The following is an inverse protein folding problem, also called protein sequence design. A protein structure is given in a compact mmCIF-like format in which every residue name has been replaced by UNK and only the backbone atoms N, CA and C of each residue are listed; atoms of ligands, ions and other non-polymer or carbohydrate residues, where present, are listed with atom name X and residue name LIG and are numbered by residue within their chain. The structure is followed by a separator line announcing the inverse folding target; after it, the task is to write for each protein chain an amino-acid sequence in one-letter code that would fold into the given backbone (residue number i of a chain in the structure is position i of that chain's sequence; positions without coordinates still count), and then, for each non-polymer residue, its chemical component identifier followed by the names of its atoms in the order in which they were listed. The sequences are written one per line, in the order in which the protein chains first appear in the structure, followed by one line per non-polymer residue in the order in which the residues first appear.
data_IF_582881702595
#
_entry.id   IF_582881702595
#
_cell.length_a   1.000
_cell.length_b   1.000
_cell.length_c   1.000
_cell.angle_alpha   90.00
_cell.angle_beta   90.00
_cell.angle_gamma   90.00
#
_symmetry.space_group_name_H-M   'P 1'
#
loop_
_entity.id
_entity.type
_entity.pdbx_description
1 polymer ?
#
# COMPACT_ATOMS: atom_id res chain seq x y z
N UNK A 1 -3.04 -35.14 -16.99
CA UNK A 1 -3.74 -33.88 -18.02
C UNK A 1 -2.57 -33.43 -18.63
N UNK A 2 -1.29 -32.80 -18.02
CA UNK A 2 -0.50 -32.05 -18.67
C UNK A 2 0.22 -32.45 -20.04
N UNK A 3 0.76 -33.89 -19.52
CA UNK A 3 1.24 -35.15 -20.35
C UNK A 3 0.26 -35.00 -21.98
N UNK A 4 -1.04 -35.15 -21.80
CA UNK A 4 -1.96 -35.02 -22.73
C UNK A 4 -1.68 -33.85 -23.87
N UNK A 5 -1.84 -32.56 -22.84
CA UNK A 5 -1.44 -31.55 -23.69
C UNK A 5 -0.61 -30.97 -24.69
N UNK A 6 0.63 -31.92 -24.63
CA UNK A 6 1.71 -31.92 -24.93
C UNK A 6 2.08 -33.08 -26.19
N UNK A 7 0.98 -33.79 -26.40
CA UNK A 7 0.62 -34.87 -27.80
C UNK A 7 -0.06 -34.28 -28.31
N UNK A 8 -1.13 -32.79 -28.33
CA UNK A 8 -1.97 -33.05 -29.11
C UNK A 8 -2.70 -31.20 -29.19
N UNK A 9 -1.89 -30.20 -29.59
CA UNK A 9 -1.62 -28.94 -29.44
C UNK A 9 -3.02 -28.12 -30.22
N UNK A 10 -4.27 -28.98 -30.70
CA UNK A 10 -5.10 -28.67 -31.26
C UNK A 10 -6.51 -28.69 -31.07
N UNK A 11 -6.86 -28.88 -29.66
CA UNK A 11 -7.91 -28.43 -29.00
C UNK A 11 -8.16 -27.93 -28.34
N UNK A 12 -8.70 -26.83 -28.36
CA UNK A 12 -9.55 -25.76 -27.38
C UNK A 12 -9.91 -26.22 -25.73
N UNK A 13 -10.91 -27.11 -26.67
CA UNK A 13 -11.65 -27.36 -25.00
C UNK A 13 -10.30 -28.15 -23.82
N UNK A 14 -9.42 -28.71 -24.15
CA UNK A 14 -9.18 -29.59 -23.61
C UNK A 14 -8.28 -28.15 -22.74
N UNK A 15 -7.78 -27.25 -23.51
CA UNK A 15 -7.11 -26.03 -22.67
C UNK A 15 -8.01 -25.09 -21.68
N UNK A 16 -8.71 -24.99 -22.14
CA UNK A 16 -9.99 -24.26 -21.54
C UNK A 16 -10.29 -25.28 -19.99
N UNK A 17 -10.24 -26.22 -20.16
CA UNK A 17 -10.29 -27.07 -18.72
C UNK A 17 -9.27 -26.90 -17.91
N UNK A 18 -7.94 -27.12 -18.75
CA UNK A 18 -6.68 -26.98 -17.89
C UNK A 18 -6.59 -25.51 -17.18
N UNK A 19 -7.07 -24.46 -17.98
CA UNK A 19 -6.54 -23.42 -17.53
C UNK A 19 -8.23 -22.64 -16.02
N UNK A 20 -9.00 -23.56 -16.67
CA UNK A 20 -10.40 -23.50 -15.00
C UNK A 20 -9.53 -24.01 -14.14
N UNK A 21 -9.14 -25.59 -14.28
CA UNK A 21 -8.51 -26.00 -13.10
C UNK A 21 -7.31 -25.41 -12.28
N UNK A 22 -6.78 -24.93 -13.33
CA UNK A 22 -5.25 -23.82 -12.94
C UNK A 22 -5.66 -22.89 -12.08
N UNK A 23 -7.02 -22.50 -12.33
CA UNK A 23 -7.39 -21.07 -11.62
C UNK A 23 -7.87 -21.26 -10.53
N UNK A 24 -9.12 -22.42 -10.23
CA UNK A 24 -9.16 -23.02 -9.36
C UNK A 24 -8.10 -23.30 -8.20
N UNK A 25 -7.30 -24.28 -8.53
CA UNK A 25 -6.15 -24.35 -7.51
C UNK A 25 -5.75 -23.42 -7.70
N UNK A 26 -5.19 -22.01 -8.03
CA UNK A 26 -4.67 -20.73 -7.94
C UNK A 26 -5.51 -20.38 -6.60
N UNK A 27 -6.15 -20.10 -6.76
CA UNK A 27 -7.31 -19.64 -5.52
C UNK A 27 -7.60 -20.59 -4.28
N UNK A 28 -7.87 -21.77 -4.50
CA UNK A 28 -7.43 -22.80 -3.41
C UNK A 28 -6.34 -22.70 -2.91
N UNK A 29 -5.21 -22.50 -3.01
CA UNK A 29 -3.48 -22.00 -2.21
C UNK A 29 -3.44 -20.73 -1.91
N UNK A 30 -4.24 -19.89 -2.42
CA UNK A 30 -4.33 -18.43 -2.07
C UNK A 30 -5.12 -18.32 -0.78
N UNK A 31 -6.33 -19.26 -0.86
CA UNK A 31 -7.62 -19.43 0.22
C UNK A 31 -7.17 -19.93 1.70
N UNK A 32 -6.32 -21.76 1.18
CA UNK A 32 -5.71 -22.18 2.79
C UNK A 32 -4.54 -21.01 3.21
N UNK A 33 -3.78 -20.70 2.08
CA UNK A 33 -2.69 -19.85 2.46
C UNK A 33 -3.36 -18.86 3.54
N UNK A 34 -4.08 -18.13 3.26
CA UNK A 34 -5.17 -17.15 4.02
C UNK A 34 -5.62 -17.43 5.19
N UNK A 35 -6.65 -18.83 5.43
CA UNK A 35 -7.03 -19.57 6.24
C UNK A 35 -5.51 -19.88 7.57
N UNK A 36 -4.67 -20.15 6.80
CA UNK A 36 -3.38 -20.85 7.67
C UNK A 36 -3.16 -19.70 8.66
N UNK A 37 -2.41 -18.21 8.21
CA UNK A 37 -2.44 -16.84 8.90
C UNK A 37 -3.33 -16.46 9.69
N UNK A 38 -4.32 -16.56 9.35
CA UNK A 38 -5.15 -15.90 9.95
C UNK A 38 -5.84 -16.99 11.46
N UNK A 39 -5.96 -18.24 11.41
CA UNK A 39 -5.74 -18.98 12.20
C UNK A 39 -4.25 -18.80 13.01
N UNK A 40 -3.28 -18.29 12.38
CA UNK A 40 -2.00 -18.46 13.49
C UNK A 40 -2.14 -17.41 14.07
N UNK A 41 -2.45 -16.18 13.64
CA UNK A 41 -2.71 -14.72 14.17
C UNK A 41 -3.69 -15.07 15.22
N UNK A 42 -4.66 -15.60 14.95
CA UNK A 42 -6.37 -15.56 16.43
C UNK A 42 -5.28 -16.33 17.08
N UNK A 43 -4.95 -17.69 17.10
CA UNK A 43 -4.17 -18.29 18.29
C UNK A 43 -3.27 -17.47 19.28
N UNK A 44 -2.36 -16.72 18.73
CA UNK A 44 -1.70 -15.61 19.16
C UNK A 44 -2.37 -14.34 19.58
N UNK A 45 -3.45 -14.22 19.38
CA UNK A 45 -4.14 -13.00 20.07
C UNK A 45 -4.16 -12.99 21.05
N UNK A 46 -3.71 -11.84 22.23
CA UNK A 46 -3.32 -11.56 23.44
C UNK A 46 -2.12 -12.35 23.80
N UNK A 47 -1.36 -12.95 23.27
CA UNK A 47 0.05 -12.82 23.32
C UNK A 47 1.31 -12.07 23.00
N UNK A 48 1.76 -11.24 24.11
CA UNK A 48 3.33 -10.17 23.77
C UNK A 48 4.25 -10.90 22.58
N UNK A 49 4.44 -12.10 22.18
CA UNK A 49 4.95 -12.26 21.50
C UNK A 49 4.64 -12.85 20.12
N UNK A 50 3.38 -12.65 19.92
CA UNK A 50 2.40 -12.29 18.41
C UNK A 50 3.42 -11.22 17.40
N UNK A 51 4.05 -10.39 17.87
CA UNK A 51 5.31 -10.08 16.33
C UNK A 51 5.70 -11.22 15.98
N UNK A 52 6.67 -12.14 16.48
CA UNK A 52 7.25 -13.33 16.00
C UNK A 52 6.36 -14.13 15.22
N UNK A 53 5.65 -14.34 14.94
CA UNK A 53 3.79 -15.26 14.50
C UNK A 53 3.63 -14.35 13.22
N UNK A 54 3.54 -12.78 13.48
CA UNK A 54 3.13 -11.73 11.96
C UNK A 54 4.50 -12.04 10.86
N UNK A 55 6.05 -11.75 11.56
CA UNK A 55 7.15 -11.76 11.01
C UNK A 55 7.48 -13.02 10.19
N UNK A 56 6.76 -14.33 10.21
CA UNK A 56 6.88 -15.32 9.65
C UNK A 56 5.77 -15.64 8.51
N UNK A 57 4.67 -14.54 8.64
CA UNK A 57 3.75 -14.65 7.71
C UNK A 57 3.85 -13.40 6.35
N UNK A 58 4.21 -12.13 6.85
CA UNK A 58 4.10 -11.09 6.13
C UNK A 58 5.63 -11.07 5.68
N UNK A 59 6.50 -11.17 4.43
CA UNK A 59 7.27 -10.08 3.73
C UNK A 59 8.95 -10.82 4.80
N UNK A 60 9.21 -11.39 5.38
CA UNK A 60 10.36 -11.98 6.57
C UNK A 60 11.43 -12.70 5.02
N UNK A 61 12.27 -12.72 4.31
CA UNK A 61 13.03 -13.30 3.59
C UNK A 61 13.28 -13.39 2.20
N UNK A 62 13.00 -11.63 1.87
CA UNK A 62 13.93 -11.68 0.20
C UNK A 62 15.25 -11.12 0.66
N UNK A 63 16.24 -11.15 0.55
CA UNK A 63 17.21 -10.04 1.08
C UNK A 63 17.56 -8.99 0.58
N UNK A 64 17.05 -8.17 1.67
CA UNK A 64 17.33 -6.61 1.53
C UNK A 64 18.65 -6.73 2.44
N UNK A 65 19.69 -6.48 1.66
CA UNK A 65 21.39 -6.21 2.59
C UNK A 65 20.89 -4.89 2.83
N UNK A 66 20.04 -4.00 2.73
CA UNK A 66 19.76 -2.98 2.84
C UNK A 66 19.73 -2.85 4.53
N UNK A 67 20.93 -2.08 5.29
CA UNK A 67 20.63 -1.76 6.62
C UNK A 67 19.68 -0.95 7.09
N UNK A 68 18.82 -2.09 7.68
CA UNK A 68 17.28 -1.04 7.77
C UNK A 68 17.92 0.06 9.08
N UNK A 69 17.11 1.46 9.07
CA UNK A 69 17.52 2.32 9.56
C UNK A 69 16.99 1.67 10.80
N UNK A 70 17.64 1.00 11.86
CA UNK A 70 17.66 0.52 12.88
C UNK A 70 17.32 1.48 14.14
N UNK A 71 16.07 2.45 14.65
CA UNK A 71 16.33 3.57 15.48
C UNK A 71 16.67 2.52 16.74
N UNK A 72 18.09 2.97 17.21
CA UNK A 72 18.82 2.28 18.10
C UNK A 72 18.08 3.01 19.58
N UNK A 73 18.12 4.10 19.44
CA UNK A 73 17.20 5.02 20.24
C UNK A 73 16.67 6.13 20.63
N UNK A 74 15.24 5.72 21.38
CA UNK A 74 14.82 7.18 21.30
C UNK A 74 14.61 7.86 22.64
N UNK A 75 15.21 8.97 22.37
CA UNK A 75 14.82 9.66 24.19
C UNK A 75 13.34 10.37 24.10
N UNK A 76 12.64 10.51 25.56
CA UNK A 76 11.57 10.82 25.52
C UNK A 76 11.30 11.71 27.05
N UNK A 77 11.94 12.76 27.14
CA UNK A 77 11.70 13.56 28.75
C UNK A 77 12.86 13.37 29.27
N UNK A 78 14.47 13.82 28.53
CA UNK A 78 15.83 13.20 29.54
C UNK A 78 16.01 11.90 29.68
N UNK A 79 14.52 10.67 28.98
CA UNK A 79 14.77 8.96 29.44
C UNK A 79 15.67 8.83 28.19
N UNK A 80 16.23 7.88 28.15
CA UNK A 80 17.05 7.20 27.12
C UNK A 80 16.37 5.60 26.87
N UNK A 81 15.69 5.49 25.96
CA UNK A 81 14.65 3.96 25.35
C UNK A 81 16.21 3.74 24.42
N UNK A 82 16.34 2.87 24.84
CA UNK A 82 17.85 1.71 24.06
C UNK A 82 16.99 0.41 23.70
N UNK A 83 16.59 -0.32 24.18
CA UNK A 83 15.74 -1.63 24.18
C UNK A 83 14.47 -1.09 23.57
N UNK A 84 14.81 -2.43 22.17
CA UNK A 84 13.16 -2.48 21.56
C UNK A 84 12.33 -2.86 22.37
N UNK A 85 12.35 -3.57 22.67
CA UNK A 85 11.29 -3.96 23.89
C UNK A 85 10.56 -3.12 24.96
N UNK A 86 10.98 -2.32 25.23
CA UNK A 86 10.60 -1.34 26.37
C UNK A 86 10.23 -0.09 25.30
N UNK A 87 10.74 0.19 23.96
CA UNK A 87 10.41 0.86 22.62
C UNK A 87 9.14 0.16 22.25
N UNK A 88 8.95 -0.89 21.93
CA UNK A 88 7.85 -1.69 21.39
C UNK A 88 6.72 -1.41 22.70
N UNK A 89 6.36 -1.43 24.42
CA UNK A 89 5.88 -1.57 25.37
C UNK A 89 5.34 -0.09 25.75
N UNK A 90 6.18 0.60 24.82
CA UNK A 90 5.92 2.80 25.41
C UNK A 90 5.34 2.81 24.16
N UNK A 91 4.66 2.51 22.66
CA UNK A 91 4.48 2.70 21.68
C UNK A 91 2.98 1.74 22.20
N UNK A 92 3.01 0.84 22.41
CA UNK A 92 1.64 0.22 22.68
C UNK A 92 0.89 0.64 23.96
N UNK A 93 1.60 0.92 24.73
CA UNK A 93 0.66 1.92 26.02
C UNK A 93 0.19 3.43 26.16
N UNK A 94 1.27 4.11 24.86
CA UNK A 94 0.80 5.59 25.33
C UNK A 94 -0.40 6.16 24.21
N UNK A 95 -0.78 4.76 23.56
CA UNK A 95 -2.12 5.31 22.79
C UNK A 95 -3.38 5.04 23.87
N UNK A 96 -3.35 4.10 25.03
CA UNK A 96 -4.13 3.99 26.11
C UNK A 96 -4.08 5.30 26.82
N UNK A 97 -2.88 5.90 27.43
CA UNK A 97 -2.64 6.66 28.27
C UNK A 97 -3.01 8.34 27.47
N UNK A 98 -2.71 8.06 26.03
CA UNK A 98 -3.50 9.61 25.70
C UNK A 98 -4.90 9.77 25.69
N UNK A 99 -5.77 8.28 25.16
CA UNK A 99 -7.17 8.12 25.32
C UNK A 99 -7.79 8.50 26.43
N UNK A 100 -6.99 8.09 27.67
CA UNK A 100 -7.71 8.42 28.83
C UNK A 100 -7.21 10.02 29.09
N UNK A 101 -6.92 10.70 28.58
CA UNK A 101 -6.53 12.28 28.67
C UNK A 101 -7.72 13.16 27.58
N UNK A 102 -8.34 12.40 26.90
CA UNK A 102 -9.03 13.22 25.70
C UNK A 102 -10.40 13.06 26.97
N UNK A 103 -11.04 14.21 26.72
CA UNK A 103 -11.89 14.56 27.88
C UNK A 103 -13.14 14.28 26.52
N UNK A 104 -13.87 12.99 27.46
CA UNK A 104 -15.14 12.82 26.29
C UNK A 104 -15.55 14.31 25.94
N UNK A 105 -16.13 14.72 24.95
CA UNK A 105 -16.89 16.28 24.95
C UNK A 105 -18.54 16.01 25.29
N UNK A 106 -19.12 16.54 25.98
CA UNK A 106 -20.01 16.37 27.24
C UNK A 106 -21.70 16.63 25.89
N UNK A 107 -21.27 16.61 24.78
CA UNK A 107 -22.23 16.81 23.48
C UNK A 107 -22.15 15.68 22.70
N UNK A 108 -23.03 14.76 22.94
CA UNK A 108 -23.57 13.42 21.96
C UNK A 108 -23.95 14.03 20.95
N UNK A 109 -24.36 15.32 20.83
CA UNK A 109 -24.64 16.16 19.26
C UNK A 109 -23.66 17.11 18.59
N UNK A 110 -22.40 16.00 18.16
CA UNK A 110 -21.56 16.47 17.06
C UNK A 110 -22.48 16.24 15.58
N UNK A 111 -23.41 17.23 15.27
CA UNK A 111 -23.88 17.32 13.78
C UNK A 111 -22.80 17.36 13.00
N UNK A 112 -22.51 16.31 12.44
CA UNK A 112 -21.25 16.21 11.25
C UNK A 112 -21.97 16.99 10.63
N UNK A 113 -21.62 17.84 9.45
CA UNK A 113 -22.12 18.13 8.22
C UNK A 113 -22.51 17.25 7.20
N UNK A 114 -23.94 17.17 6.80
CA UNK A 114 -24.73 16.56 5.74
C UNK A 114 -23.22 16.04 5.09
N UNK A 115 -22.94 14.69 4.58
CA UNK A 115 -21.71 14.33 3.80
C UNK A 115 -22.41 14.85 2.49
N UNK A 116 -21.48 15.39 1.55
CA UNK A 116 -21.85 16.22 0.86
C UNK A 116 -21.34 15.10 -0.36
N UNK A 117 -22.65 14.77 -1.14
CA UNK A 117 -22.65 13.22 -2.09
C UNK A 117 -22.31 13.83 -3.20
N UNK A 118 -22.71 15.20 -3.76
CA UNK A 118 -22.36 15.48 -5.11
C UNK A 118 -21.58 16.33 -5.26
N UNK A 119 -20.24 16.94 -5.89
CA UNK A 119 -20.01 17.57 -6.71
C UNK A 119 -18.05 17.73 -6.86
N UNK A 120 -17.57 17.09 -7.60
CA UNK A 120 -16.32 17.21 -8.08
C UNK A 120 -16.37 18.72 -8.46
N UNK A 121 -16.59 19.22 -7.93
CA UNK A 121 -16.03 21.30 -8.72
C UNK A 121 -14.46 21.06 -9.68
N UNK A 122 -15.03 20.70 -10.89
CA UNK A 122 -13.51 21.32 -11.56
C UNK A 122 -13.29 22.68 -11.64
N UNK A 123 -12.21 23.33 -10.92
CA UNK A 123 -12.36 24.68 -11.37
C UNK A 123 -11.56 24.56 -13.06
N UNK A 124 -12.18 25.62 -13.65
CA UNK A 124 -11.20 25.87 -15.28
C UNK A 124 -9.83 25.86 -15.15
N UNK A 125 -9.04 25.96 -15.74
CA UNK A 125 -7.33 25.82 -15.31
C UNK A 125 -7.15 27.24 -15.78
N UNK A 126 -6.39 27.55 -14.76
CA UNK A 126 -5.83 29.18 -15.40
C UNK A 126 -4.13 29.04 -16.25
N UNK A 127 -4.23 30.01 -16.98
CA UNK A 127 -3.12 30.18 -17.79
C UNK A 127 -1.50 29.88 -16.77
N UNK A 128 -1.51 30.16 -15.81
CA UNK A 128 -0.61 29.98 -14.98
C UNK A 128 -0.30 28.43 -14.51
N UNK A 129 -1.21 27.76 -14.33
CA UNK A 129 -1.29 25.97 -14.51
C UNK A 129 -1.06 25.53 -15.29
N UNK A 130 -1.51 26.26 -16.91
CA UNK A 130 -0.70 25.28 -17.97
C UNK A 130 0.68 25.50 -17.98
N UNK A 131 1.33 26.97 -17.55
CA UNK A 131 2.31 27.50 -18.19
C UNK A 131 3.53 26.16 -17.13
N UNK A 132 3.16 26.11 -15.50
CA UNK A 132 3.90 25.34 -14.79
C UNK A 132 3.41 23.60 -15.12
N UNK A 133 2.48 23.35 -15.84
CA UNK A 133 2.72 21.78 -16.54
C UNK A 133 3.80 21.94 -17.60
N UNK A 134 3.24 22.75 -18.70
CA UNK A 134 4.28 22.51 -19.55
C UNK A 134 5.89 23.04 -19.19
N UNK A 135 6.40 23.38 -18.16
CA UNK A 135 7.76 23.84 -17.63
C UNK A 135 8.01 22.55 -17.11
N UNK A 136 6.99 21.91 -16.33
CA UNK A 136 7.23 20.39 -15.72
C UNK A 136 7.50 19.23 -16.40
N UNK A 137 7.38 19.72 -18.13
CA UNK A 137 7.31 18.19 -19.08
C UNK A 137 9.06 17.83 -19.25
N UNK A 138 9.11 17.22 -19.57
CA UNK A 138 11.14 16.59 -19.36
C UNK A 138 10.90 17.22 -20.73
N UNK A 139 11.93 17.54 -21.00
CA UNK A 139 12.63 18.38 -22.41
C UNK A 139 13.06 16.88 -23.50
N UNK A 140 12.18 16.13 -24.49
CA UNK A 140 12.59 15.56 -25.35
C UNK A 140 12.55 15.92 -26.65
N UNK A 141 13.31 14.94 -27.60
CA UNK A 141 13.01 15.73 -29.39
C UNK A 141 11.73 14.58 -29.84
N UNK A 142 11.86 13.73 -29.05
CA UNK A 142 10.72 12.17 -29.71
C UNK A 142 9.27 13.11 -29.48
N UNK A 143 8.62 13.21 -30.49
CA UNK A 143 7.59 13.63 -31.47
C UNK A 143 6.18 12.38 -31.10
N UNK A 144 4.68 12.99 -30.47
CA UNK A 144 3.51 12.02 -30.83
C UNK A 144 3.01 11.66 -32.21
N UNK A 145 1.68 11.44 -32.32
CA UNK A 145 1.63 11.38 -34.25
C UNK A 145 1.60 12.80 -34.44
N UNK A 146 1.51 14.14 -33.58
CA UNK A 146 0.71 15.25 -34.24
C UNK A 146 2.05 16.05 -34.10
N UNK A 147 3.52 15.34 -34.38
CA UNK A 147 4.62 15.71 -34.55
C UNK A 147 5.34 17.53 -34.13
N UNK A 148 4.55 17.37 -32.58
CA UNK A 148 5.08 18.39 -31.43
C UNK A 148 5.96 17.66 -30.79
N UNK A 149 7.56 18.26 -30.44
CA UNK A 149 7.75 18.24 -29.24
C UNK A 149 8.07 18.82 -28.05
N UNK A 150 7.92 18.24 -27.13
CA UNK A 150 7.89 18.92 -25.90
C UNK A 150 9.41 20.09 -25.62
N UNK A 151 10.20 19.84 -26.47
CA UNK A 151 10.83 21.10 -26.69
C UNK A 151 10.55 22.17 -27.45
N UNK A 152 9.88 22.07 -28.57
CA UNK A 152 8.96 23.58 -28.79
C UNK A 152 8.22 23.83 -28.11
N UNK A 153 7.21 22.88 -27.65
CA UNK A 153 6.30 23.42 -26.49
C UNK A 153 6.82 24.74 -25.36
N UNK A 154 8.19 24.28 -24.78
CA UNK A 154 8.69 24.71 -23.73
C UNK A 154 9.64 26.09 -24.80
N UNK A 155 9.34 26.65 -25.77
CA UNK A 155 10.25 27.69 -26.23
C UNK A 155 9.55 28.31 -26.57
N UNK A 156 8.22 28.06 -26.80
CA UNK A 156 6.93 29.78 -27.19
C UNK A 156 6.25 29.86 -25.84
N UNK A 157 7.34 30.51 -24.91
CA UNK A 157 7.05 31.08 -23.89
C UNK A 157 7.14 32.35 -23.43
N UNK A 158 6.01 32.96 -24.56
CA UNK A 158 6.08 34.20 -25.11
C UNK A 158 4.72 34.36 -25.16
N UNK A 159 3.74 33.85 -24.69
CA UNK A 159 2.08 34.57 -24.66
C UNK A 159 1.92 34.20 -23.31
#
# INVERSE_FOLDING_TARGET
MFKRLKVNQSYPELMNQYNEYSKQIKADIKKRKLEYYRNRITQSMNNPKMRKTVNVGGYGGRGSGGSWNSIDKITVHEREMVDGEEIAKFFTNIGKKLAEKIKQPLEENVRLPDRVVDSFVLKPTTPKEVMKTIKSLKSKKSFGLDGITTEVLKKNDEL
#
